data_IF_725653795352
#
_entry.id   IF_725653795352
#
_cell.length_a   1.000
_cell.length_b   1.000
_cell.length_c   1.000
_cell.angle_alpha   90.00
_cell.angle_beta   90.00
_cell.angle_gamma   90.00
#
_symmetry.space_group_name_H-M   'P 1'
#
loop_
_entity.id
_entity.type
_entity.pdbx_description
1 polymer ?
#
# COMPACT_ATOMS: atom_id res chain seq x y z
N UNK A 1 -19.05 2.31 -11.37
CA UNK A 1 -17.68 3.46 -10.57
C UNK A 1 -16.63 2.11 -10.84
N UNK A 2 -15.81 2.15 -11.54
CA UNK A 2 -14.60 1.34 -11.80
C UNK A 2 -13.17 1.87 -11.18
N UNK A 3 -12.36 1.27 -10.13
CA UNK A 3 -11.29 2.18 -9.77
C UNK A 3 -9.84 1.67 -10.53
N UNK A 4 -8.99 2.12 -10.84
CA UNK A 4 -8.07 1.55 -11.67
C UNK A 4 -6.46 2.26 -10.81
N UNK A 5 -5.80 1.30 -11.29
CA UNK A 5 -4.41 1.68 -10.43
C UNK A 5 -3.41 1.84 -11.70
N UNK A 6 -2.76 2.69 -11.73
CA UNK A 6 -1.66 2.95 -12.85
C UNK A 6 -0.30 2.53 -12.60
N UNK A 7 0.00 1.40 -13.24
CA UNK A 7 1.03 0.70 -13.01
C UNK A 7 2.80 1.36 -13.89
N UNK A 8 3.58 1.86 -12.98
CA UNK A 8 5.10 1.98 -13.31
C UNK A 8 6.17 1.44 -12.96
N UNK A 9 7.11 0.93 -13.37
CA UNK A 9 8.12 0.08 -12.84
C UNK A 9 7.54 -0.95 -11.82
N UNK A 10 6.24 -1.62 -11.82
CA UNK A 10 5.57 -2.68 -10.95
C UNK A 10 5.37 -2.12 -9.42
N UNK A 11 4.83 -0.91 -9.53
CA UNK A 11 4.52 0.10 -8.63
C UNK A 11 2.99 0.86 -9.19
N UNK A 12 2.38 0.94 -8.16
CA UNK A 12 0.99 2.13 -8.34
C UNK A 12 1.37 3.30 -7.91
N UNK A 13 1.63 3.77 -8.75
CA UNK A 13 1.63 5.88 -9.27
C UNK A 13 0.23 6.25 -8.96
N UNK A 14 -0.66 6.36 -9.35
CA UNK A 14 -1.85 6.69 -9.71
C UNK A 14 -3.19 5.38 -9.02
N UNK A 15 -4.47 6.16 -8.79
CA UNK A 15 -5.26 5.77 -8.77
C UNK A 15 -6.44 6.74 -9.22
N UNK A 16 -7.28 5.87 -9.93
CA UNK A 16 -8.24 6.94 -10.40
C UNK A 16 -9.53 6.12 -10.79
N UNK A 17 -10.52 7.17 -10.29
CA UNK A 17 -12.04 5.86 -10.64
C UNK A 17 -12.74 6.94 -11.61
N UNK A 18 -13.39 6.17 -12.38
CA UNK A 18 -14.48 6.84 -13.63
C UNK A 18 -15.43 5.78 -13.97
N UNK A 19 -16.02 6.08 -14.61
CA UNK A 19 -17.67 5.19 -15.23
C UNK A 19 -17.16 5.09 -16.89
N UNK A 20 -16.11 5.91 -17.30
CA UNK A 20 -15.49 5.88 -18.56
C UNK A 20 -14.54 4.71 -19.39
N UNK A 21 -14.78 4.29 -20.41
CA UNK A 21 -13.44 3.63 -21.02
C UNK A 21 -12.40 4.08 -21.04
N UNK A 22 -11.41 3.39 -20.52
CA UNK A 22 -9.94 4.07 -19.77
C UNK A 22 -9.24 4.29 -21.42
N UNK A 23 -9.64 3.21 -22.32
CA UNK A 23 -9.27 2.69 -23.90
C UNK A 23 -8.70 4.48 -24.34
N UNK A 24 -9.93 4.91 -24.14
CA UNK A 24 -10.12 6.33 -24.99
C UNK A 24 -9.68 7.70 -24.09
N UNK A 25 -9.86 7.56 -22.98
CA UNK A 25 -9.32 8.49 -22.13
C UNK A 25 -7.84 8.60 -21.58
N UNK A 26 -6.91 7.71 -22.13
CA UNK A 26 -5.61 7.15 -21.36
C UNK A 26 -4.72 6.93 -22.77
N UNK A 27 -3.32 7.50 -22.70
CA UNK A 27 -2.54 6.86 -23.42
C UNK A 27 -1.85 5.39 -23.40
N UNK A 28 -2.24 5.07 -25.04
CA UNK A 28 -2.06 3.47 -24.61
C UNK A 28 -0.58 2.70 -24.15
N UNK A 29 0.34 4.02 -23.98
CA UNK A 29 1.84 2.98 -23.59
C UNK A 29 1.18 3.11 -21.72
N UNK A 30 0.68 3.74 -21.20
CA UNK A 30 -0.08 4.09 -19.93
C UNK A 30 -0.33 2.06 -19.60
N UNK A 31 -0.21 1.57 -18.51
CA UNK A 31 -0.45 0.57 -17.79
C UNK A 31 -1.42 0.68 -16.70
N UNK A 32 -2.60 0.08 -16.92
CA UNK A 32 -3.85 0.38 -15.75
C UNK A 32 -4.23 -1.06 -16.03
N UNK A 33 -4.28 -1.25 -14.52
CA UNK A 33 -5.32 -2.55 -13.49
C UNK A 33 -6.44 -1.75 -13.09
N UNK A 34 -7.49 -3.05 -13.20
CA UNK A 34 -8.69 -3.16 -12.19
C UNK A 34 -8.22 -3.48 -11.51
N UNK A 35 -9.19 -2.73 -9.82
CA UNK A 35 -8.63 -2.89 -8.95
C UNK A 35 -10.22 -2.52 -8.10
N UNK A 36 -11.24 -2.68 -9.12
CA UNK A 36 -12.58 -2.31 -8.08
C UNK A 36 -12.94 -3.46 -7.36
N UNK A 37 -12.64 -4.63 -7.97
CA UNK A 37 -13.07 -6.13 -6.87
C UNK A 37 -11.25 -6.51 -6.27
N UNK A 38 -10.40 -5.64 -6.06
CA UNK A 38 -9.12 -6.21 -5.63
C UNK A 38 -9.01 -6.18 -4.28
N UNK A 39 -9.16 -6.90 -3.36
CA UNK A 39 -9.25 -6.73 -2.33
C UNK A 39 -7.91 -7.25 -1.27
N UNK A 40 -7.05 -6.73 -0.53
CA UNK A 40 -7.30 -5.52 0.23
C UNK A 40 -6.93 -4.54 -1.42
N UNK A 41 -7.85 -3.43 -1.16
CA UNK A 41 -7.73 -2.28 -1.59
C UNK A 41 -6.36 -1.64 -2.29
N UNK A 42 -5.24 -2.00 -3.18
CA UNK A 42 -4.36 -1.08 -3.54
C UNK A 42 -3.83 0.10 -3.36
N UNK A 43 -3.35 0.81 -2.77
CA UNK A 43 -2.81 2.56 -2.64
C UNK A 43 -1.64 2.45 -3.37
N UNK A 44 -1.50 3.97 -3.10
CA UNK A 44 0.05 4.25 -4.13
C UNK A 44 0.80 4.05 -3.15
N UNK A 45 2.41 3.80 -4.12
CA UNK A 45 3.66 2.91 -3.66
C UNK A 45 3.33 1.47 -3.42
N UNK A 46 2.30 0.80 -3.43
CA UNK A 46 2.20 -0.57 -3.15
C UNK A 46 3.35 -1.17 -4.80
N UNK A 47 3.41 -2.35 -4.55
CA UNK A 47 4.13 -3.53 -4.90
C UNK A 47 2.92 -4.26 -6.25
N UNK A 48 3.30 -3.53 -7.52
CA UNK A 48 2.15 -4.53 -8.64
C UNK A 48 3.34 -5.54 -9.56
N UNK A 49 2.53 -6.71 -9.02
CA UNK A 49 3.21 -7.82 -9.96
C UNK A 49 2.38 -8.03 -11.01
N UNK A 50 2.53 -9.04 -12.04
CA UNK A 50 1.85 -9.54 -12.79
C UNK A 50 1.83 -11.12 -12.95
N UNK A 51 1.28 -11.77 -12.30
CA UNK A 51 1.21 -13.20 -12.26
C UNK A 51 0.16 -13.52 -13.41
N UNK A 52 0.17 -15.01 -12.97
CA UNK A 52 -0.46 -16.44 -13.96
C UNK A 52 -2.12 -16.09 -13.52
N UNK A 53 -2.57 -15.60 -12.89
CA UNK A 53 -3.86 -14.95 -13.09
C UNK A 53 -4.23 -13.65 -12.84
N UNK A 54 -3.62 -12.59 -13.12
CA UNK A 54 -3.79 -11.39 -13.06
C UNK A 54 -2.35 -10.65 -12.64
N UNK A 55 -3.07 -9.14 -12.10
CA UNK A 55 -2.58 -8.47 -10.82
C UNK A 55 -2.61 -9.12 -9.85
N UNK A 56 -1.18 -8.71 -8.79
CA UNK A 56 -0.96 -8.98 -7.78
C UNK A 56 -0.44 -7.84 -7.15
N UNK A 57 -1.67 -7.24 -6.01
CA UNK A 57 -0.83 -6.30 -5.73
C UNK A 57 -0.67 -6.35 -3.58
N UNK A 58 0.71 -6.07 -3.08
CA UNK A 58 1.41 -6.11 -2.22
C UNK A 58 2.30 -4.74 -1.54
N UNK A 59 1.25 -5.05 -0.33
CA UNK A 59 1.34 -3.63 0.80
C UNK A 59 2.94 -3.24 0.74
N UNK A 60 3.87 -2.00 0.81
CA UNK A 60 4.99 -1.65 0.71
C UNK A 60 5.44 -2.22 1.99
N UNK A 61 6.83 -3.11 2.22
CA UNK A 61 6.90 -3.36 3.09
C UNK A 61 7.26 -2.30 4.52
N UNK A 62 6.65 -1.67 5.20
CA UNK A 62 6.91 -0.34 5.97
C UNK A 62 7.78 -0.91 6.61
N UNK A 63 9.21 -0.81 7.00
CA UNK A 63 9.83 -1.30 8.10
C UNK A 63 9.35 -0.79 9.51
N UNK A 64 8.82 -1.49 10.74
CA UNK A 64 8.60 -0.97 12.29
C UNK A 64 9.27 0.25 12.35
N UNK A 65 8.53 1.43 12.71
CA UNK A 65 9.75 1.97 13.25
C UNK A 65 9.97 1.56 14.03
N UNK A 66 11.35 1.85 14.45
CA UNK A 66 12.37 1.16 15.56
C UNK A 66 12.02 2.25 16.74
N UNK A 67 11.08 2.40 17.58
CA UNK A 67 10.16 2.96 18.76
C UNK A 67 11.38 2.44 19.59
N UNK A 68 12.46 2.75 19.68
CA UNK A 68 13.49 3.48 21.22
C UNK A 68 12.27 3.58 21.96
N UNK A 69 11.21 4.53 21.93
CA UNK A 69 9.92 4.81 23.48
C UNK A 69 9.63 4.33 23.91
N UNK A 70 9.69 1.96 23.71
CA UNK A 70 9.09 1.46 24.56
C UNK A 70 10.31 1.35 25.46
N UNK A 71 11.73 1.36 25.25
CA UNK A 71 12.80 1.84 26.13
C UNK A 71 12.58 2.47 28.02
N UNK A 72 12.40 3.77 26.96
CA UNK A 72 12.21 4.11 27.91
C UNK A 72 10.74 4.59 29.46
N UNK A 73 9.26 3.64 28.44
CA UNK A 73 8.54 3.62 29.49
C UNK A 73 8.14 2.56 30.29
N UNK A 74 9.21 1.37 30.16
CA UNK A 74 9.64 0.54 31.11
C UNK A 74 10.82 0.83 32.33
N UNK A 75 11.14 1.92 31.63
CA UNK A 75 12.49 2.08 33.11
C UNK A 75 11.47 3.08 33.85
N UNK A 76 10.41 3.34 33.90
CA UNK A 76 9.42 4.21 35.19
C UNK A 76 8.61 3.56 35.59
N UNK A 77 8.35 2.20 35.40
CA UNK A 77 7.41 1.29 35.87
C UNK A 77 8.02 0.72 37.44
N UNK A 78 9.63 0.58 36.81
CA UNK A 78 10.21 -0.58 37.49
C UNK A 78 11.05 0.20 38.91
N UNK A 79 10.42 1.42 39.05
CA UNK A 79 11.04 2.54 40.07
C UNK A 79 10.08 2.21 41.57
N UNK A 80 9.14 1.95 41.63
CA UNK A 80 7.85 1.81 42.39
C UNK A 80 7.88 0.86 43.37
N UNK A 81 9.03 0.08 43.48
CA UNK A 81 9.44 -1.19 44.64
C UNK A 81 10.46 -1.36 44.46
N UNK A 82 10.86 -0.21 46.20
CA UNK A 82 11.92 -0.77 47.18
C UNK A 82 12.23 0.46 47.30
N UNK A 83 11.79 1.04 48.74
CA UNK A 83 12.77 0.10 50.06
C UNK A 83 12.13 1.06 51.59
N UNK A 84 12.90 0.68 52.66
CA UNK A 84 12.37 -0.40 53.19
C UNK A 84 10.90 -0.01 54.13
#
# INVERSE_FOLDING_TARGET
MKTYARIVNNTVVELFSTDGNMVEMFHPDLQWADITDVTPAPQIDWNANFGTLGWVFEAPRVAAPNNTLTTLAKKWLGGVVRQP
#
